data_IF_411516918675
#
_entry.id   IF_411516918675
#
_cell.length_a   1.000
_cell.length_b   1.000
_cell.length_c   1.000
_cell.angle_alpha   90.00
_cell.angle_beta   90.00
_cell.angle_gamma   90.00
#
_symmetry.space_group_name_H-M   'P 1'
#
loop_
_entity.id
_entity.type
_entity.pdbx_description
1 polymer ?
#
# COMPACT_ATOMS: atom_id res chain seq x y z
N UNK A 1 14.27 -35.80 9.25
CA UNK A 1 15.11 -34.35 8.29
C UNK A 1 13.90 -33.00 8.90
N UNK A 2 13.70 -32.37 9.57
CA UNK A 2 12.81 -31.52 9.74
C UNK A 2 13.36 -30.18 9.31
N UNK A 3 12.66 -29.52 8.31
CA UNK A 3 12.86 -28.60 8.21
C UNK A 3 12.33 -27.30 8.50
N UNK A 4 12.86 -26.63 9.47
CA UNK A 4 12.46 -25.12 9.49
C UNK A 4 11.70 -24.27 8.60
N UNK A 5 10.85 -23.99 8.16
CA UNK A 5 10.12 -23.11 7.48
C UNK A 5 10.05 -22.12 7.89
N UNK A 6 10.39 -21.14 7.75
CA UNK A 6 10.01 -19.81 8.30
C UNK A 6 8.85 -18.72 7.53
N UNK A 7 7.53 -18.40 8.37
CA UNK A 7 6.57 -18.29 7.15
C UNK A 7 6.67 -16.95 7.14
N UNK A 8 6.64 -15.98 6.31
CA UNK A 8 6.27 -14.47 6.30
C UNK A 8 5.08 -14.70 7.31
N UNK A 9 5.16 -13.32 8.03
CA UNK A 9 3.66 -12.86 8.43
C UNK A 9 2.96 -12.17 8.05
N UNK A 10 2.98 -11.79 6.50
CA UNK A 10 2.26 -11.51 5.41
C UNK A 10 1.42 -12.60 4.79
N UNK A 11 0.15 -12.12 3.89
CA UNK A 11 -0.63 -13.05 3.06
C UNK A 11 -0.79 -12.09 1.82
N UNK A 12 -1.00 -12.92 0.43
CA UNK A 12 -1.63 -12.25 -0.28
C UNK A 12 -2.84 -11.72 -0.01
N UNK A 13 -2.96 -9.98 -0.85
CA UNK A 13 -3.82 -8.54 -0.50
C UNK A 13 -3.03 -7.96 0.33
N UNK A 14 -2.24 -8.43 1.33
CA UNK A 14 -1.68 -7.64 2.28
C UNK A 14 -1.01 -6.13 1.47
N UNK A 15 -1.03 -5.21 2.58
CA UNK A 15 0.03 -4.01 2.08
C UNK A 15 1.30 -4.49 3.04
N UNK A 16 2.46 -4.33 2.60
CA UNK A 16 3.62 -4.36 3.40
C UNK A 16 4.33 -3.18 3.14
N UNK A 17 5.30 -3.07 4.26
CA UNK A 17 6.37 -1.77 4.08
C UNK A 17 7.71 -2.81 4.07
N UNK A 18 8.48 -2.40 3.07
CA UNK A 18 9.37 -3.29 2.83
C UNK A 18 10.59 -2.55 1.79
N UNK A 19 11.89 -2.08 2.44
CA UNK A 19 13.01 -1.42 1.79
C UNK A 19 12.36 -0.31 1.31
N UNK A 20 11.86 0.71 2.03
CA UNK A 20 11.19 1.66 1.89
C UNK A 20 10.73 2.01 0.41
N UNK A 21 9.46 0.76 0.20
CA UNK A 21 8.86 0.86 -0.46
C UNK A 21 7.30 0.15 0.08
N UNK A 22 6.07 0.47 -0.33
CA UNK A 22 4.86 0.10 -0.09
C UNK A 22 4.55 -0.93 -1.12
N UNK A 23 3.97 -2.16 -1.22
CA UNK A 23 4.38 -3.23 -1.97
C UNK A 23 2.70 -3.41 -1.43
N UNK A 24 1.63 -3.89 -2.42
CA UNK A 24 0.34 -4.67 -2.35
C UNK A 24 0.79 -5.87 -3.14
N UNK A 25 0.37 -7.04 -1.92
CA UNK A 25 1.35 -8.40 -2.13
C UNK A 25 0.41 -9.27 -3.13
N UNK A 26 0.64 -9.54 -4.50
CA UNK A 26 0.29 -10.24 -5.24
C UNK A 26 0.28 -11.53 -5.15
N UNK A 27 1.73 -11.98 -4.96
CA UNK A 27 2.02 -13.45 -5.12
C UNK A 27 3.11 -13.64 -3.99
N UNK A 28 3.28 -14.60 -3.23
CA UNK A 28 4.55 -15.21 -2.67
C UNK A 28 4.84 -16.50 -3.07
N UNK A 29 6.05 -16.91 -2.96
CA UNK A 29 7.19 -17.82 -3.13
C UNK A 29 8.73 -17.40 -3.20
N UNK A 30 9.53 -18.14 -3.88
CA UNK A 30 10.77 -17.41 -3.42
C UNK A 30 11.52 -16.02 -3.68
N UNK A 31 10.36 -15.12 -4.09
CA UNK A 31 10.66 -13.79 -4.25
C UNK A 31 9.40 -13.46 -4.21
N UNK A 32 8.81 -11.76 -3.88
CA UNK A 32 7.57 -11.62 -3.11
C UNK A 32 7.38 -11.06 -4.82
N UNK A 33 6.78 -11.13 -5.28
CA UNK A 33 5.76 -10.47 -6.43
C UNK A 33 4.42 -9.54 -6.16
N UNK A 34 4.86 -7.98 -5.93
CA UNK A 34 3.67 -6.71 -5.56
C UNK A 34 3.76 -5.71 -6.55
N UNK A 35 2.51 -4.84 -5.95
CA UNK A 35 2.70 -3.99 -6.69
C UNK A 35 3.40 -2.83 -5.85
N UNK A 36 4.45 -1.97 -6.28
CA UNK A 36 4.98 -0.43 -5.90
C UNK A 36 3.74 0.34 -5.98
N UNK A 37 2.74 0.66 -4.25
CA UNK A 37 2.14 1.48 -4.53
C UNK A 37 2.30 3.17 -4.67
N UNK A 38 4.12 3.06 -4.77
CA UNK A 38 4.44 4.76 -4.53
C UNK A 38 4.54 5.04 -5.79
N UNK A 39 5.37 4.05 -6.83
CA UNK A 39 5.48 3.94 -8.05
C UNK A 39 4.21 3.06 -9.07
N UNK A 40 3.29 2.93 -9.00
CA UNK A 40 2.02 2.53 -9.88
C UNK A 40 2.62 1.46 -10.71
N UNK A 41 3.58 0.87 -10.24
CA UNK A 41 3.90 -0.49 -10.80
C UNK A 41 4.36 -1.83 -10.37
N UNK A 42 4.14 -2.66 -11.00
CA UNK A 42 4.58 -4.25 -10.69
C UNK A 42 6.05 -4.23 -10.48
N UNK A 43 6.01 -5.44 -9.19
CA UNK A 43 7.60 -5.01 -9.25
C UNK A 43 7.67 -6.52 -8.67
N UNK A 44 8.96 -7.09 -8.21
CA UNK A 44 9.71 -8.42 -7.30
C UNK A 44 10.60 -8.10 -7.08
N UNK A 45 10.46 -8.34 -5.73
CA UNK A 45 11.50 -8.07 -4.42
C UNK A 45 11.72 -9.32 -3.69
N UNK A 46 13.21 -9.06 -3.70
CA UNK A 46 13.40 -10.56 -2.70
C UNK A 46 13.29 -9.58 -1.12
N UNK A 47 12.20 -10.67 -0.70
CA UNK A 47 12.02 -10.49 0.74
C UNK A 47 12.42 -11.47 2.04
N UNK A 48 13.46 -12.22 1.57
CA UNK A 48 13.96 -13.24 2.95
C UNK A 48 15.05 -12.20 3.66
N UNK A 49 14.66 -12.96 4.63
CA UNK A 49 15.52 -12.14 5.63
C UNK A 49 15.51 -10.09 6.09
N UNK A 50 14.44 -9.60 5.56
CA UNK A 50 14.44 -8.36 5.24
C UNK A 50 13.06 -8.47 6.70
N UNK A 51 12.87 -7.08 6.68
CA UNK A 51 11.83 -6.77 8.00
C UNK A 51 10.69 -6.53 6.98
N UNK A 52 9.55 -6.89 7.51
CA UNK A 52 8.40 -6.41 7.09
C UNK A 52 7.28 -5.70 7.81
N UNK A 53 6.67 -4.86 8.03
CA UNK A 53 5.49 -4.11 8.50
C UNK A 53 4.47 -4.18 8.03
N UNK A 54 3.62 -4.90 8.12
CA UNK A 54 1.91 -5.02 8.18
C UNK A 54 1.36 -3.32 7.86
N UNK A 55 0.90 -2.83 7.17
CA UNK A 55 0.56 -1.62 6.41
C UNK A 55 -1.25 -1.90 6.80
N UNK A 56 -1.87 -1.17 7.85
CA UNK A 56 -3.65 -0.79 8.10
C UNK A 56 -4.29 -0.07 6.68
N UNK A 57 -4.83 -0.37 6.27
CA UNK A 57 -6.16 0.46 4.89
C UNK A 57 -7.66 0.92 6.02
N UNK A 58 -7.62 2.27 5.62
CA UNK A 58 -8.19 2.69 5.66
C UNK A 58 -9.35 2.71 4.37
N UNK A 59 -10.71 2.81 4.84
CA UNK A 59 -11.68 3.64 3.92
C UNK A 59 -11.67 4.89 4.05
N UNK A 60 -11.87 5.96 3.21
CA UNK A 60 -12.30 7.27 2.88
C UNK A 60 -12.76 7.89 1.78
N UNK A 61 -13.35 8.73 1.56
CA UNK A 61 -13.94 9.70 0.75
C UNK A 61 -12.42 10.59 -0.89
N UNK A 62 -12.89 10.61 -1.53
CA UNK A 62 -11.86 11.63 -2.60
C UNK A 62 -12.96 12.93 -2.33
N UNK A 63 -11.95 13.76 -1.88
CA UNK A 63 -12.50 15.45 -1.60
C UNK A 63 -12.51 16.25 -2.49
N UNK A 64 -11.60 16.24 -3.39
CA UNK A 64 -11.43 16.85 -4.65
C UNK A 64 -10.50 15.92 -5.96
N UNK A 65 -10.59 16.78 -6.75
CA UNK A 65 -10.05 15.68 -8.25
C UNK A 65 -9.20 16.87 -8.87
N UNK A 66 -9.00 18.32 -8.68
CA UNK A 66 -8.53 18.99 -9.46
C UNK A 66 -8.35 20.17 -8.68
N UNK A 67 -7.23 20.94 -8.53
CA UNK A 67 -5.94 20.71 -9.56
C UNK A 67 -4.82 19.49 -8.89
N UNK A 68 -5.36 18.84 -7.88
CA UNK A 68 -4.86 17.61 -7.18
C UNK A 68 -5.71 16.92 -6.81
N UNK A 69 -4.87 15.46 -6.68
CA UNK A 69 -6.36 14.65 -6.14
C UNK A 69 -5.97 14.48 -5.04
N UNK A 70 -7.17 14.74 -3.94
CA UNK A 70 -7.03 14.93 -2.22
C UNK A 70 -8.12 13.98 -2.04
N UNK A 71 -7.74 13.46 -0.67
CA UNK A 71 -9.13 12.80 0.41
C UNK A 71 -9.16 12.86 1.67
N UNK A 72 -9.88 12.54 2.22
CA UNK A 72 -9.68 12.70 3.93
C UNK A 72 -9.19 11.96 4.61
N UNK A 73 -8.12 12.76 5.67
CA UNK A 73 -7.41 11.87 6.12
C UNK A 73 -8.35 10.97 7.12
N UNK A 74 -7.79 9.84 7.02
CA UNK A 74 -8.93 9.02 8.44
C UNK A 74 -8.85 9.25 9.71
N UNK A 75 -7.76 9.83 9.99
CA UNK A 75 -7.52 10.44 11.68
C UNK A 75 -7.67 11.86 12.21
N UNK A 76 -7.44 12.41 11.30
CA UNK A 76 -7.80 14.22 11.10
C UNK A 76 -8.25 14.75 10.82
N UNK A 77 -9.52 13.95 9.98
CA UNK A 77 -10.38 14.54 9.23
C UNK A 77 -9.90 15.59 8.07
N UNK A 78 -8.93 15.76 7.44
CA UNK A 78 -8.26 16.98 7.00
C UNK A 78 -8.20 16.72 5.42
N UNK A 79 -8.71 17.12 4.72
CA UNK A 79 -8.18 17.31 3.32
C UNK A 79 -6.36 17.05 2.95
N UNK A 80 -5.97 15.92 2.24
CA UNK A 80 -4.56 15.69 2.23
C UNK A 80 -4.46 15.45 0.65
N UNK A 81 -3.54 15.42 0.02
CA UNK A 81 -2.50 15.68 -1.14
C UNK A 81 -2.48 13.88 -1.36
N UNK A 82 -2.51 12.78 -2.29
CA UNK A 82 -2.32 11.76 -2.36
C UNK A 82 -1.25 11.40 -3.00
N UNK A 83 -0.15 10.39 -2.72
CA UNK A 83 1.31 10.86 -3.56
C UNK A 83 1.08 10.17 -4.55
N UNK A 84 0.11 9.16 -4.96
CA UNK A 84 0.07 8.31 -6.65
C UNK A 84 -1.29 9.44 -6.80
N UNK A 85 -1.34 8.89 -8.10
CA UNK A 85 -2.10 9.29 -9.18
C UNK A 85 -3.06 8.37 -9.82
N UNK A 86 -4.99 8.27 -9.57
CA UNK A 86 -5.21 7.86 -9.95
C UNK A 86 -6.81 8.53 -10.45
N UNK A 87 -7.54 7.74 -11.93
CA UNK A 87 -8.13 8.07 -12.33
C UNK A 87 -9.93 8.34 -11.49
N UNK A 88 -9.82 8.76 -10.50
CA UNK A 88 -11.39 9.03 -9.68
C UNK A 88 -12.08 10.18 -9.51
N UNK A 89 -13.56 9.92 -9.24
CA UNK A 89 -14.44 10.81 -8.83
C UNK A 89 -14.95 11.54 -7.74
N UNK A 90 -14.95 12.36 -7.36
CA UNK A 90 -15.38 13.05 -6.44
C UNK A 90 -16.11 12.03 -5.56
N UNK A 91 -16.70 12.54 -3.99
CA UNK A 91 -17.24 11.47 -3.50
C UNK A 91 -17.47 10.17 -3.63
N UNK A 92 -16.30 9.35 -4.11
CA UNK A 92 -15.71 8.25 -4.34
C UNK A 92 -15.53 7.71 -2.81
N UNK A 93 -16.07 6.58 -2.09
CA UNK A 93 -15.29 5.74 -1.42
C UNK A 93 -13.52 4.97 -2.13
N UNK A 94 -13.10 5.11 -1.44
CA UNK A 94 -11.25 4.94 -1.57
C UNK A 94 -10.79 4.02 -0.77
N UNK A 95 -9.42 3.18 -0.66
CA UNK A 95 -8.90 2.92 0.24
C UNK A 95 -7.42 3.33 0.04
N UNK A 96 -7.40 4.21 1.72
CA UNK A 96 -5.51 4.80 1.73
C UNK A 96 -4.73 3.63 2.36
N UNK A 97 -3.32 4.17 2.52
CA UNK A 97 -2.46 3.69 3.91
C UNK A 97 -1.87 5.08 3.79
N UNK A 98 -1.71 5.45 5.26
CA UNK A 98 -1.28 6.48 5.71
C UNK A 98 1.03 6.01 6.40
N UNK A 99 1.71 6.39 5.68
CA UNK A 99 3.01 5.99 5.37
C UNK A 99 3.44 6.63 4.87
N UNK A 100 4.38 7.56 6.08
CA UNK A 100 5.12 8.54 5.54
C UNK A 100 4.51 9.86 4.30
N UNK A 101 3.48 9.38 4.56
CA UNK A 101 1.96 10.49 3.33
C UNK A 101 0.98 9.57 3.15
N UNK A 102 0.30 10.17 2.03
CA UNK A 102 -0.91 9.16 2.03
C UNK A 102 -1.36 9.03 0.62
N UNK A 103 -1.43 7.67 0.63
CA UNK A 103 -1.25 6.62 -0.97
C UNK A 103 -2.76 5.82 -0.96
N UNK A 104 -3.37 5.68 -2.45
CA UNK A 104 -3.88 5.22 -2.87
C UNK A 104 -4.08 3.70 -3.15
N UNK A 105 -4.91 2.61 -2.86
CA UNK A 105 -4.56 0.95 -3.04
C UNK A 105 -5.36 0.26 -3.56
#
# INVERSE_FOLDING_TARGET
>A
VNVLIDLPDFKRRDIIFIDNRIIKVLKIGKRLTGFDVMKNKATTIDYQNKKTTLIDVHETEVTKVFPSLEVLHPETFQSVVVGNQKKLSIGRKVKVIVEKGVWLV
#
